data_IF_380421450054
#
_entry.id   IF_380421450054
#
_cell.length_a   1.000
_cell.length_b   1.000
_cell.length_c   1.000
_cell.angle_alpha   90.00
_cell.angle_beta   90.00
_cell.angle_gamma   90.00
#
_symmetry.space_group_name_H-M   'P 1'
#
loop_
_entity.id
_entity.type
_entity.pdbx_description
1 polymer ?
#
# COMPACT_ATOMS: atom_id res chain seq x y z
N UNK A 1 9.62 -9.87 13.80
CA UNK A 1 9.18 -8.91 12.92
C UNK A 1 7.66 -8.62 12.51
N UNK A 2 6.77 -7.20 12.48
CA UNK A 2 5.78 -7.43 11.69
C UNK A 2 6.11 -7.74 10.11
N UNK A 3 4.79 -7.90 9.54
CA UNK A 3 5.02 -8.41 8.40
C UNK A 3 5.60 -7.73 7.63
N UNK A 4 6.71 -7.74 6.76
CA UNK A 4 7.26 -6.80 5.58
C UNK A 4 6.90 -7.33 4.26
N UNK A 5 5.87 -6.53 3.30
CA UNK A 5 5.98 -6.67 1.92
C UNK A 5 6.32 -5.48 1.39
N UNK A 6 6.52 -6.00 0.09
CA UNK A 6 7.26 -5.52 -1.28
C UNK A 6 5.67 -4.44 -1.96
N UNK A 7 5.54 -3.46 -1.76
CA UNK A 7 4.69 -3.01 -3.09
C UNK A 7 5.20 -2.82 -4.26
N UNK A 8 4.16 -2.84 -5.36
CA UNK A 8 4.59 -3.23 -6.64
C UNK A 8 5.19 -1.87 -7.16
N UNK A 9 4.18 -0.90 -6.49
CA UNK A 9 4.83 0.37 -7.35
C UNK A 9 6.72 1.01 -6.63
N UNK A 10 7.06 0.06 -5.77
CA UNK A 10 8.65 0.36 -5.33
C UNK A 10 9.18 -0.38 -7.02
N UNK A 11 8.54 -1.04 -7.62
CA UNK A 11 9.10 -1.78 -9.06
C UNK A 11 8.79 -1.75 -9.79
N UNK A 12 7.52 -0.67 -10.28
CA UNK A 12 6.47 -1.30 -11.30
C UNK A 12 6.51 -1.52 -12.72
N UNK A 13 7.65 -1.96 -12.80
CA UNK A 13 8.19 -2.12 -14.03
C UNK A 13 8.73 -3.70 -14.08
N UNK A 14 7.96 -4.52 -12.91
CA UNK A 14 8.51 -5.50 -13.06
C UNK A 14 6.62 -6.23 -13.45
N UNK A 15 6.76 -7.39 -14.13
CA UNK A 15 5.16 -8.17 -14.55
C UNK A 15 5.36 -8.44 -12.87
N UNK A 16 4.19 -9.58 -12.81
CA UNK A 16 3.35 -10.21 -11.62
C UNK A 16 4.62 -10.90 -10.85
N UNK A 17 4.91 -11.67 -11.93
CA UNK A 17 5.99 -12.83 -11.46
C UNK A 17 7.30 -12.59 -10.93
N UNK A 18 8.00 -11.02 -12.15
CA UNK A 18 8.74 -11.00 -11.45
C UNK A 18 8.88 -10.24 -10.34
N UNK A 19 7.72 -9.30 -9.95
CA UNK A 19 7.33 -8.84 -8.59
C UNK A 19 7.25 -9.86 -7.58
N UNK A 20 6.96 -11.29 -7.90
CA UNK A 20 6.98 -11.94 -7.10
C UNK A 20 8.10 -13.19 -6.86
N UNK A 21 9.38 -13.06 -7.72
CA UNK A 21 10.53 -13.07 -7.69
C UNK A 21 11.44 -12.45 -7.13
N UNK A 22 11.47 -11.10 -7.05
CA UNK A 22 11.96 -9.86 -6.14
C UNK A 22 11.64 -9.86 -4.72
N UNK A 23 10.56 -9.64 -4.39
CA UNK A 23 10.16 -10.22 -3.16
C UNK A 23 10.93 -10.93 -2.60
N UNK A 24 10.41 -12.57 -3.08
CA UNK A 24 11.50 -13.83 -2.63
C UNK A 24 12.52 -13.45 -2.21
N UNK A 25 13.36 -13.21 -3.61
CA UNK A 25 14.88 -13.18 -3.45
C UNK A 25 15.41 -11.98 -2.51
N UNK A 26 14.44 -11.31 -2.23
CA UNK A 26 14.79 -9.94 -0.71
C UNK A 26 14.00 -10.10 0.43
N UNK A 27 13.55 -11.30 0.70
CA UNK A 27 13.41 -11.82 1.76
C UNK A 27 12.00 -11.02 2.42
N UNK A 28 11.44 -10.57 1.72
CA UNK A 28 9.50 -10.43 1.95
C UNK A 28 9.05 -11.33 2.39
N UNK A 29 7.90 -11.26 3.09
CA UNK A 29 7.07 -11.74 3.77
C UNK A 29 5.66 -12.00 2.70
N UNK A 30 5.81 -11.22 2.02
CA UNK A 30 4.67 -10.64 1.27
C UNK A 30 4.58 -9.55 -0.11
N UNK A 31 4.26 -9.69 -1.11
CA UNK A 31 3.79 -8.54 -2.03
C UNK A 31 2.52 -7.61 -1.97
N UNK A 32 2.43 -6.75 -2.10
CA UNK A 32 0.94 -5.83 -2.79
C UNK A 32 1.01 -5.59 -4.18
N UNK A 33 -0.08 -6.22 -5.14
CA UNK A 33 0.25 -6.31 -6.30
C UNK A 33 -0.91 -5.26 -6.79
N UNK A 34 -0.50 -4.54 -7.96
CA UNK A 34 -1.40 -3.53 -8.96
C UNK A 34 -1.75 -4.44 -9.76
N UNK A 35 -3.43 -4.38 -9.93
CA UNK A 35 -3.98 -5.33 -10.74
C UNK A 35 -5.32 -4.02 -11.38
N UNK A 36 -5.08 -3.06 -11.02
CA UNK A 36 -6.09 -2.03 -11.90
C UNK A 36 -5.18 -0.82 -11.90
N UNK A 37 -4.59 0.10 -13.53
CA UNK A 37 -3.87 0.61 -13.67
C UNK A 37 -4.49 2.01 -13.14
N UNK A 38 -3.52 2.75 -12.48
CA UNK A 38 -3.96 4.34 -12.12
C UNK A 38 -4.16 4.83 -13.40
N UNK A 39 -5.06 6.31 -13.06
CA UNK A 39 -5.70 7.10 -13.65
C UNK A 39 -4.40 7.74 -14.37
N UNK A 40 -4.31 7.57 -15.83
CA UNK A 40 -3.53 7.95 -16.47
C UNK A 40 -1.90 7.39 -16.83
N UNK A 41 -1.47 6.27 -16.02
CA UNK A 41 -1.05 5.99 -16.05
C UNK A 41 -0.85 4.96 -17.59
N UNK A 42 0.79 4.05 -18.09
CA UNK A 42 0.70 3.32 -18.78
C UNK A 42 -0.06 2.04 -18.19
N UNK A 43 -0.56 1.26 -19.64
CA UNK A 43 -0.86 0.11 -19.12
C UNK A 43 -0.24 -0.88 -18.50
N UNK A 44 -0.77 -1.82 -17.49
CA UNK A 44 -0.23 -2.66 -16.70
C UNK A 44 -0.41 -3.94 -17.12
N UNK A 45 0.21 -4.97 -16.68
CA UNK A 45 0.16 -6.40 -17.12
C UNK A 45 -1.38 -7.07 -16.92
N UNK A 46 -2.19 -7.08 -17.60
CA UNK A 46 -3.52 -7.82 -17.35
C UNK A 46 -3.39 -8.92 -16.38
N UNK A 47 -3.91 -8.58 -15.46
CA UNK A 47 -4.35 -10.15 -14.29
C UNK A 47 -5.94 -10.40 -14.20
N UNK A 48 -6.53 -9.14 -13.73
CA UNK A 48 -8.32 -8.83 -13.77
C UNK A 48 -8.89 -10.00 -14.88
N UNK A 49 -9.28 -10.94 -15.37
CA UNK A 49 -10.21 -11.59 -16.48
C UNK A 49 -8.90 -12.34 -16.87
N UNK A 50 -7.89 -12.07 -16.79
CA UNK A 50 -6.72 -13.30 -17.78
C UNK A 50 -6.43 -14.42 -16.35
N UNK A 51 -7.16 -15.43 -17.14
CA UNK A 51 -7.04 -16.55 -15.98
C UNK A 51 -5.70 -17.54 -16.14
N UNK A 52 -5.40 -17.64 -17.04
CA UNK A 52 -3.56 -17.77 -17.45
C UNK A 52 -2.58 -17.03 -16.33
N UNK A 53 -2.80 -16.02 -16.41
CA UNK A 53 -1.81 -14.87 -15.43
C UNK A 53 -2.21 -15.56 -14.03
N UNK A 54 -3.74 -15.70 -13.63
CA UNK A 54 -3.61 -15.91 -12.45
C UNK A 54 -3.48 -17.15 -12.28
N UNK A 55 -3.51 -18.29 -12.52
CA UNK A 55 -2.63 -19.79 -12.90
C UNK A 55 -1.52 -19.10 -12.83
N UNK A 56 -0.99 -18.91 -13.53
CA UNK A 56 0.91 -18.48 -13.62
C UNK A 56 1.36 -18.01 -11.79
N UNK A 57 0.84 -16.68 -11.50
CA UNK A 57 0.80 -16.17 -10.24
C UNK A 57 0.32 -16.72 -9.19
N UNK A 58 -0.40 -17.86 -9.12
CA UNK A 58 -0.92 -18.94 -7.88
C UNK A 58 0.28 -19.76 -8.46
N UNK A 59 0.82 -20.64 -9.23
CA UNK A 59 1.85 -21.27 -9.47
C UNK A 59 3.02 -20.69 -8.80
N UNK A 60 3.27 -19.22 -9.00
CA UNK A 60 4.37 -18.83 -8.14
C UNK A 60 4.25 -18.79 -7.11
N UNK A 61 3.56 -17.96 -6.15
CA UNK A 61 2.99 -18.11 -4.60
C UNK A 61 3.70 -19.36 -4.43
N UNK A 62 2.84 -20.52 -4.58
CA UNK A 62 3.21 -21.96 -3.90
C UNK A 62 4.67 -21.78 -3.90
N UNK A 63 5.20 -21.93 -5.39
CA UNK A 63 7.05 -22.19 -5.02
C UNK A 63 7.74 -21.33 -4.61
N UNK A 64 7.20 -20.58 -4.47
CA UNK A 64 8.54 -19.38 -3.21
C UNK A 64 7.57 -18.80 -2.08
N UNK A 65 6.73 -19.46 -1.82
CA UNK A 65 5.85 -19.24 -0.09
C UNK A 65 5.62 -18.11 -0.59
N UNK A 66 6.01 -16.90 -1.37
CA UNK A 66 5.16 -15.73 -1.18
C UNK A 66 3.94 -15.71 -0.86
N UNK A 67 3.33 -14.34 -0.18
CA UNK A 67 1.49 -14.28 -0.14
C UNK A 67 1.70 -13.03 -0.63
N UNK A 68 0.38 -12.98 -1.47
CA UNK A 68 -0.42 -11.49 -1.89
C UNK A 68 -0.82 -10.83 -0.63
N UNK A 69 -0.64 -9.59 -0.05
CA UNK A 69 -1.08 -8.94 0.78
C UNK A 69 -1.97 -8.17 1.02
N UNK A 70 -2.31 -7.34 -0.30
CA UNK A 70 -3.22 -6.24 -0.66
C UNK A 70 -3.20 -6.52 -2.30
N UNK A 71 -3.91 -6.08 -2.80
CA UNK A 71 -4.16 -5.72 -4.36
C UNK A 71 -4.15 -3.82 -4.09
N UNK A 72 -3.39 -3.34 -5.12
CA UNK A 72 -3.48 -2.15 -5.23
C UNK A 72 -3.75 -1.45 -6.68
N UNK A 73 -4.36 0.01 -6.63
CA UNK A 73 -5.24 0.75 -6.12
C UNK A 73 -6.23 0.84 -6.81
N UNK A 74 -7.49 0.89 -6.15
CA UNK A 74 -8.80 1.26 -7.03
C UNK A 74 -8.88 2.68 -6.48
N UNK A 75 -8.84 3.39 -7.72
CA UNK A 75 -9.06 5.07 -7.53
C UNK A 75 -10.89 5.24 -7.92
N UNK A 76 -11.40 5.93 -6.97
CA UNK A 76 -12.57 6.76 -6.82
C UNK A 76 -12.51 7.98 -7.59
N UNK A 77 -13.24 7.86 -8.83
CA UNK A 77 -13.18 9.24 -9.90
C UNK A 77 -14.59 9.32 -10.17
N UNK A 78 -14.86 10.51 -10.63
CA UNK A 78 -15.74 11.15 -11.14
C UNK A 78 -17.02 9.99 -12.38
N UNK A 79 -16.06 9.34 -13.00
CA UNK A 79 -16.51 8.42 -14.08
C UNK A 79 -16.37 7.19 -13.66
N UNK A 80 -16.33 6.70 -12.23
CA UNK A 80 -16.42 5.17 -11.53
C UNK A 80 -17.35 4.80 -11.77
N UNK A 81 -17.90 3.45 -12.97
CA UNK A 81 -18.41 2.31 -12.45
C UNK A 81 -18.36 1.51 -11.50
N UNK A 82 -18.65 1.84 -10.27
CA UNK A 82 -18.85 1.20 -9.04
C UNK A 82 -18.97 -0.31 -9.17
N UNK A 83 -20.16 -0.72 -10.01
CA UNK A 83 -20.42 -1.93 -10.45
C UNK A 83 -19.44 -2.98 -11.21
N UNK A 84 -18.89 -2.39 -12.10
CA UNK A 84 -17.49 -3.18 -12.85
C UNK A 84 -16.47 -3.42 -11.90
N UNK A 85 -16.23 -3.27 -10.82
CA UNK A 85 -14.95 -3.26 -9.74
C UNK A 85 -15.16 -4.73 -9.31
N UNK A 86 -16.79 -5.77 -9.48
CA UNK A 86 -16.77 -6.56 -8.78
C UNK A 86 -15.57 -7.98 -9.42
N UNK A 87 -15.40 -7.85 -10.53
CA UNK A 87 -14.31 -8.61 -11.20
C UNK A 87 -13.22 -8.30 -10.31
N UNK A 88 -12.64 -6.78 -10.22
CA UNK A 88 -11.35 -6.69 -9.42
C UNK A 88 -11.39 -7.55 -7.75
N UNK A 89 -12.75 -7.15 -7.15
CA UNK A 89 -12.54 -7.81 -5.86
C UNK A 89 -12.47 -9.22 -6.19
N UNK A 90 -12.69 -10.36 -6.77
CA UNK A 90 -13.16 -11.23 -6.97
C UNK A 90 -11.71 -11.75 -7.24
N UNK A 91 -11.01 -11.10 -8.08
CA UNK A 91 -9.48 -11.53 -8.60
C UNK A 91 -8.43 -11.52 -7.22
N UNK A 92 -8.43 -10.10 -6.40
CA UNK A 92 -8.21 -10.04 -5.18
C UNK A 92 -8.00 -11.33 -4.50
N UNK A 93 -9.63 -11.81 -4.11
CA UNK A 93 -9.65 -13.24 -3.02
C UNK A 93 -9.09 -14.25 -3.68
N UNK A 94 -9.26 -14.73 -4.93
CA UNK A 94 -8.48 -15.38 -5.73
C UNK A 94 -6.80 -15.58 -5.93
N UNK A 95 -6.43 -14.41 -5.68
CA UNK A 95 -4.86 -14.26 -5.68
C UNK A 95 -4.22 -14.60 -3.81
N UNK A 96 -5.77 -14.39 -3.09
CA UNK A 96 -5.45 -14.55 -1.52
C UNK A 96 -4.84 -12.96 -1.33
N UNK A 97 -5.47 -11.94 -1.21
CA UNK A 97 -4.98 -10.83 -0.92
C UNK A 97 -6.08 -10.70 -0.18
N UNK A 98 -5.63 -10.13 1.27
CA UNK A 98 -6.69 -9.82 2.31
C UNK A 98 -6.91 -8.40 2.52
N UNK A 99 -6.20 -7.34 1.73
CA UNK A 99 -6.45 -6.27 1.61
C UNK A 99 -6.49 -5.24 0.35
N UNK A 100 -7.73 -4.39 0.15
CA UNK A 100 -7.74 -3.81 -0.78
C UNK A 100 -8.03 -2.49 -0.68
N UNK A 101 -6.42 -1.27 -1.22
CA UNK A 101 -6.31 -0.14 -1.45
C UNK A 101 -6.63 0.49 -2.09
N UNK A 102 -7.70 1.70 -1.24
CA UNK A 102 -8.61 2.40 -2.02
C UNK A 102 -8.15 3.82 -2.38
N UNK A 103 -8.31 4.82 -3.10
CA UNK A 103 -7.78 5.96 -3.12
C UNK A 103 -8.98 7.03 -3.62
N UNK A 104 -9.30 8.25 -3.52
CA UNK A 104 -10.78 9.13 -4.16
C UNK A 104 -9.71 10.16 -4.94
N UNK A 105 -10.29 10.56 -5.50
CA UNK A 105 -10.16 12.21 -6.26
C UNK A 105 -11.22 12.57 -6.88
N UNK A 106 -12.71 12.27 -6.50
CA UNK A 106 -13.51 12.93 -6.89
C UNK A 106 -14.10 13.96 -5.58
N UNK A 107 -14.23 14.71 -6.84
CA UNK A 107 -14.98 16.44 -5.35
C UNK A 107 -16.42 16.31 -5.01
N UNK A 108 -17.00 15.51 -5.58
CA UNK A 108 -18.30 15.23 -5.10
C UNK A 108 -18.69 14.44 -4.32
N UNK A 109 -19.02 14.88 -2.94
CA UNK A 109 -18.13 14.10 -1.20
C UNK A 109 -19.49 12.90 -1.37
N UNK A 110 -20.71 13.46 -1.83
CA UNK A 110 -22.12 12.43 -1.61
C UNK A 110 -21.64 11.00 -2.69
N UNK A 111 -21.08 11.28 -4.19
CA UNK A 111 -20.56 10.22 -4.86
C UNK A 111 -19.51 9.40 -3.81
N UNK A 112 -18.49 10.34 -3.27
CA UNK A 112 -17.26 9.43 -3.21
C UNK A 112 -17.85 8.50 -1.73
N UNK A 113 -18.54 9.21 -0.87
CA UNK A 113 -19.17 8.44 0.33
C UNK A 113 -20.38 7.23 -0.21
N UNK A 114 -20.89 6.79 -1.22
CA UNK A 114 -21.96 6.17 -2.19
C UNK A 114 -20.68 4.79 -2.43
N UNK A 115 -19.66 5.18 -3.32
CA UNK A 115 -18.69 4.44 -3.85
C UNK A 115 -17.82 3.45 -2.99
N UNK A 116 -17.49 4.35 -1.79
CA UNK A 116 -16.82 3.75 -1.10
C UNK A 116 -17.66 2.85 0.26
N UNK A 117 -19.03 3.48 0.26
CA UNK A 117 -19.62 2.42 0.88
C UNK A 117 -19.96 1.13 0.19
N UNK A 118 -20.39 0.96 -0.97
CA UNK A 118 -20.81 0.07 -1.63
C UNK A 118 -19.53 -1.18 -2.04
N UNK A 119 -18.28 0.09 -1.85
CA UNK A 119 -16.93 -1.31 -2.03
C UNK A 119 -16.89 -2.04 -0.70
N UNK A 120 -17.16 -1.39 0.52
CA UNK A 120 -16.89 -1.65 1.88
C UNK A 120 -17.37 -2.81 1.71
N UNK A 121 -19.18 -2.63 1.63
CA UNK A 121 -20.14 -3.94 1.64
C UNK A 121 -19.21 -5.08 0.25
N UNK A 122 -19.88 -4.78 -0.46
CA UNK A 122 -18.84 -5.67 -1.72
C UNK A 122 -17.85 -6.50 -1.38
N UNK A 123 -16.64 -6.01 -0.55
CA UNK A 123 -15.15 -6.24 0.09
C UNK A 123 -15.54 -7.36 1.38
N UNK A 124 -16.85 -6.68 2.17
CA UNK A 124 -16.78 -7.47 3.35
C UNK A 124 -17.29 -8.66 2.71
N UNK A 125 -18.54 -8.85 2.06
CA UNK A 125 -19.08 -10.56 1.60
C UNK A 125 -17.71 -11.32 1.05
N UNK A 126 -16.76 -10.73 0.68
CA UNK A 126 -15.43 -11.42 -0.04
C UNK A 126 -14.40 -11.44 1.43
N UNK A 127 -14.54 -11.20 2.38
CA UNK A 127 -13.47 -11.05 3.43
C UNK A 127 -12.23 -9.99 3.22
N UNK A 128 -12.38 -8.94 2.32
CA UNK A 128 -11.28 -8.33 1.89
C UNK A 128 -11.56 -7.17 3.45
N UNK A 129 -10.70 -6.24 3.46
CA UNK A 129 -10.58 -5.40 4.43
C UNK A 129 -9.48 -4.24 3.18
N UNK A 130 -10.75 -2.93 2.90
CA UNK A 130 -10.69 -1.95 2.61
C UNK A 130 -9.95 -0.87 3.39
N UNK A 131 -8.77 -0.61 2.42
CA UNK A 131 -7.37 0.26 2.82
C UNK A 131 -7.73 1.86 2.78
N UNK A 132 -8.10 2.74 3.03
CA UNK A 132 -8.51 3.92 2.59
C UNK A 132 -7.06 4.89 2.58
N UNK A 133 -6.53 5.07 1.52
CA UNK A 133 -5.05 5.87 1.34
C UNK A 133 -5.99 7.43 1.26
N UNK A 134 -5.20 8.60 1.98
CA UNK A 134 -5.21 9.81 1.81
C UNK A 134 -4.00 10.44 0.88
N UNK A 135 -3.99 11.58 0.09
CA UNK A 135 -3.49 11.60 -0.85
C UNK A 135 -2.76 13.22 -0.70
N UNK A 136 -2.23 14.02 -0.37
CA UNK A 136 -2.01 15.44 -0.47
C UNK A 136 -2.65 16.73 -1.67
N UNK A 137 -2.54 16.00 -2.81
CA UNK A 137 -2.96 16.10 -3.82
C UNK A 137 -4.08 15.94 -4.53
N UNK A 138 -5.51 14.81 -3.50
CA UNK A 138 -6.52 14.70 -4.13
C UNK A 138 -7.84 15.04 -3.47
N UNK A 139 -8.86 14.42 -3.26
CA UNK A 139 -10.12 15.55 -2.46
C UNK A 139 -10.13 14.56 -1.31
N UNK A 140 -9.21 13.66 -0.92
CA UNK A 140 -8.90 12.84 0.78
C UNK A 140 -7.46 13.40 0.60
N UNK A 141 -7.08 14.54 1.21
CA UNK A 141 -6.22 15.05 1.12
C UNK A 141 -5.03 14.57 2.34
N UNK A 142 -5.85 14.10 3.23
CA UNK A 142 -5.08 13.81 5.45
C UNK A 142 -5.85 12.98 5.73
N UNK A 143 -5.31 12.72 7.29
CA UNK A 143 -5.59 11.44 7.91
C UNK A 143 -7.05 11.93 8.29
N UNK A 144 -7.19 13.32 9.12
CA UNK A 144 -8.63 13.49 9.33
C UNK A 144 -9.46 13.70 8.20
N UNK A 145 -9.50 13.62 7.06
CA UNK A 145 -10.72 13.37 6.15
C UNK A 145 -10.42 12.19 5.82
N UNK A 146 -9.81 11.48 6.00
CA UNK A 146 -9.82 9.96 5.80
C UNK A 146 -10.96 9.51 6.56
N UNK A 147 -10.19 9.65 8.01
CA UNK A 147 -11.07 9.50 8.98
C UNK A 147 -12.98 10.29 9.14
N UNK A 148 -12.86 10.83 8.86
CA UNK A 148 -13.67 11.76 8.71
C UNK A 148 -14.72 11.28 7.79
N UNK A 149 -14.32 10.59 6.42
CA UNK A 149 -14.84 9.82 5.42
C UNK A 149 -15.81 8.21 6.47
N UNK A 150 -14.17 7.75 6.92
CA UNK A 150 -14.70 6.29 7.28
C UNK A 150 -15.77 6.55 8.78
N UNK A 151 -15.85 7.48 9.43
CA UNK A 151 -16.65 7.67 10.36
C UNK A 151 -18.48 7.91 10.01
N UNK A 152 -18.07 8.50 8.82
CA UNK A 152 -19.47 8.92 8.14
C UNK A 152 -20.52 7.67 7.64
N UNK A 153 -19.46 6.83 6.83
CA UNK A 153 -19.73 5.34 6.23
C UNK A 153 -20.09 4.50 7.50
N UNK A 154 -19.24 4.53 8.31
CA UNK A 154 -18.97 3.40 9.57
C UNK A 154 -19.07 1.86 9.10
N UNK A 155 -17.94 1.61 8.20
CA UNK A 155 -18.35 -0.02 7.44
C UNK A 155 -17.42 -0.59 8.61
N UNK A 156 -17.71 -1.86 8.61
CA UNK A 156 -17.35 -3.06 9.98
C UNK A 156 -15.68 -3.53 9.35
N UNK A 157 -15.31 -3.24 7.69
CA UNK A 157 -14.05 -3.90 7.08
C UNK A 157 -13.64 -2.80 6.77
N UNK A 158 -13.10 -1.87 7.36
CA UNK A 158 -12.45 -0.77 6.59
C UNK A 158 -11.37 -0.42 7.17
N UNK A 159 -10.02 0.50 7.02
CA UNK A 159 -9.31 1.33 7.96
C UNK A 159 -8.27 2.08 6.98
N UNK A 160 -7.72 2.84 7.17
CA UNK A 160 -6.80 4.19 7.27
C UNK A 160 -5.74 3.26 6.80
N UNK A 161 -4.87 3.39 5.09
CA UNK A 161 -3.55 3.01 4.98
C UNK A 161 -2.53 4.38 5.06
N UNK A 162 -1.85 4.36 6.01
CA UNK A 162 -0.86 6.02 6.16
C UNK A 162 0.30 5.38 5.98
N UNK A 163 0.79 5.93 4.32
CA UNK A 163 2.03 6.47 4.05
C UNK A 163 2.81 7.18 4.55
N UNK A 164 4.18 7.18 4.80
CA UNK A 164 5.16 8.07 5.36
C UNK A 164 5.02 9.33 4.82
N UNK A 165 5.19 9.16 3.13
CA UNK A 165 5.48 10.25 2.69
C UNK A 165 4.06 11.40 2.61
N UNK A 166 3.02 10.87 2.45
CA UNK A 166 1.52 11.53 2.49
C UNK A 166 0.69 11.94 3.49
N UNK A 167 1.35 11.35 4.93
CA UNK A 167 1.12 12.00 6.09
C UNK A 167 2.53 13.22 6.47
N UNK A 168 3.42 13.01 6.28
CA UNK A 168 4.60 14.48 5.75
C UNK A 168 4.03 15.41 5.28
N UNK A 169 3.59 15.53 4.07
CA UNK A 169 3.00 15.90 3.24
C UNK A 169 1.50 17.19 3.24
N UNK A 170 1.20 16.19 3.76
CA UNK A 170 -0.45 16.86 4.92
C UNK A 170 -0.30 17.45 5.75
N UNK A 171 1.09 17.48 6.16
CA UNK A 171 1.17 18.38 7.64
C UNK A 171 1.16 17.80 8.96
N UNK A 172 0.90 16.27 8.71
CA UNK A 172 0.58 15.61 9.79
C UNK A 172 1.88 14.78 10.42
N UNK A 173 2.10 13.94 11.23
CA UNK A 173 3.23 14.03 12.03
C UNK A 173 2.77 12.36 12.09
N UNK A 174 3.47 11.50 13.18
CA UNK A 174 3.13 10.05 14.07
C UNK A 174 2.72 10.53 15.51
N UNK A 175 2.82 11.47 15.58
CA UNK A 175 2.29 11.71 17.01
C UNK A 175 0.17 11.65 16.86
N UNK A 176 0.07 12.52 15.69
CA UNK A 176 -1.42 12.77 15.38
C UNK A 176 -1.85 11.06 15.67
N UNK A 177 -1.42 9.94 15.02
CA UNK A 177 -2.35 8.83 14.90
C UNK A 177 -2.33 8.51 16.33
N UNK A 178 -1.76 9.01 17.83
CA UNK A 178 -2.83 8.59 18.91
C UNK A 178 -3.67 9.28 19.23
N UNK A 179 -4.49 10.33 18.42
CA UNK A 179 -6.06 10.37 18.43
C UNK A 179 -6.87 9.51 17.81
N UNK A 180 -6.08 8.39 17.23
CA UNK A 180 -6.83 7.35 16.45
C UNK A 180 -7.17 6.52 16.80
N UNK A 181 -8.30 5.35 16.70
CA UNK A 181 -8.35 4.05 17.06
C UNK A 181 -7.13 3.15 16.69
N UNK A 182 -6.83 2.54 17.12
CA UNK A 182 -5.32 1.78 16.11
C UNK A 182 -5.81 0.66 15.17
N UNK A 183 -7.39 0.05 15.91
CA UNK A 183 -7.65 -0.95 14.82
C UNK A 183 -7.58 -0.61 13.52
N UNK A 184 -7.79 0.65 13.17
CA UNK A 184 -7.34 1.37 11.82
C UNK A 184 -6.79 1.05 11.32
N UNK A 185 -4.87 1.26 11.59
CA UNK A 185 -3.82 1.15 11.34
C UNK A 185 -3.66 -0.64 10.38
N UNK A 186 -4.17 -1.54 10.14
CA UNK A 186 -3.32 -2.52 9.83
C UNK A 186 -2.74 -2.96 8.75
N UNK A 187 -1.98 -1.33 7.77
CA UNK A 187 -1.15 -2.08 6.70
C UNK A 187 -0.90 -0.32 6.64
N UNK A 188 0.57 -0.01 6.51
CA UNK A 188 1.17 0.75 6.21
C UNK A 188 2.54 1.16 5.46
N UNK A 189 2.43 2.20 4.37
CA UNK A 189 3.46 2.30 3.62
C UNK A 189 4.91 2.75 3.95
N UNK A 190 5.97 2.45 3.86
CA UNK A 190 7.06 3.07 4.14
C UNK A 190 7.66 3.17 3.25
N UNK A 191 8.44 4.60 2.93
CA UNK A 191 9.22 5.11 2.16
C UNK A 191 9.99 6.41 3.21
N UNK A 192 11.05 7.17 2.42
CA UNK A 192 11.76 8.20 3.23
C UNK A 192 11.56 9.36 1.77
N UNK A 193 11.54 10.45 2.61
CA UNK A 193 11.98 11.40 1.10
C UNK A 193 12.83 12.93 2.02
N UNK A 194 13.23 13.54 1.48
CA UNK A 194 13.69 15.29 1.65
C UNK A 194 12.72 15.65 2.90
N UNK A 195 13.50 15.99 3.78
CA UNK A 195 12.67 16.68 5.14
C UNK A 195 11.67 18.21 4.64
N UNK A 196 12.60 18.22 3.66
CA UNK A 196 11.70 19.52 3.24
C UNK A 196 10.61 19.42 2.23
N UNK A 197 9.53 19.79 2.28
CA UNK A 197 8.59 19.48 1.16
C UNK A 197 9.17 20.04 -0.20
N UNK A 198 8.32 20.00 -1.33
CA UNK A 198 8.15 20.48 -2.76
C UNK A 198 7.34 21.28 -2.43
N UNK A 199 7.00 22.28 -3.55
CA UNK A 199 5.77 22.65 -4.12
C UNK A 199 4.34 21.38 -4.24
N UNK A 200 3.49 22.60 -4.23
CA UNK A 200 2.31 21.56 -3.90
C UNK A 200 1.98 21.23 -5.37
N UNK A 201 2.37 21.70 -6.33
CA UNK A 201 2.73 20.97 -7.86
C UNK A 201 3.94 20.14 -8.08
N UNK A 202 4.51 20.08 -7.39
CA UNK A 202 5.88 19.02 -7.32
C UNK A 202 5.12 17.85 -6.02
N UNK A 203 4.33 17.74 -5.28
CA UNK A 203 4.11 16.69 -4.46
C UNK A 203 3.64 15.41 -5.26
N UNK A 204 3.03 15.40 -6.49
CA UNK A 204 2.66 14.30 -7.18
C UNK A 204 3.64 13.52 -7.89
N UNK A 205 4.62 14.60 -8.65
CA UNK A 205 5.76 14.16 -9.22
C UNK A 205 6.48 13.26 -7.99
N UNK A 206 7.17 13.89 -6.32
CA UNK A 206 7.91 13.17 -5.56
C UNK A 206 6.75 12.38 -5.19
N UNK A 207 5.84 11.80 -4.97
CA UNK A 207 5.41 10.29 -4.69
C UNK A 207 5.45 9.39 -5.95
N UNK A 208 5.96 9.68 -6.81
CA UNK A 208 5.37 8.80 -8.74
C UNK A 208 6.80 8.49 -8.57
N UNK A 209 7.79 9.01 -8.18
CA UNK A 209 9.77 8.96 -8.05
C UNK A 209 10.63 9.75 -8.00
N UNK A 210 10.25 10.55 -6.96
CA UNK A 210 11.21 10.94 -6.10
C UNK A 210 11.11 10.92 -4.50
N UNK A 211 10.51 9.40 -4.23
CA UNK A 211 10.73 8.78 -3.08
C UNK A 211 12.05 8.38 -2.98
N UNK A 212 12.47 8.06 -1.37
CA UNK A 212 14.10 7.56 -1.11
C UNK A 212 13.37 5.92 0.00
N UNK A 213 14.61 5.18 -0.36
CA UNK A 213 14.74 4.17 0.50
C UNK A 213 14.41 4.62 2.44
N UNK A 214 14.01 3.81 3.38
CA UNK A 214 14.09 4.42 4.20
C UNK A 214 15.56 3.99 4.88
N UNK A 215 15.95 5.58 5.20
CA UNK A 215 17.13 6.07 5.94
C UNK A 215 18.02 6.65 5.20
N UNK A 216 17.26 7.13 3.91
CA UNK A 216 17.96 7.95 2.93
C UNK A 216 17.34 9.21 2.42
N UNK A 217 16.52 9.96 3.47
CA UNK A 217 15.67 11.12 3.43
C UNK A 217 16.04 11.72 5.11
N UNK A 218 14.98 12.30 5.29
CA UNK A 218 15.38 13.19 6.37
C UNK A 218 13.18 13.14 7.11
N UNK A 219 12.41 11.74 6.81
CA UNK A 219 11.57 11.51 7.46
C UNK A 219 11.43 11.05 8.92
N UNK A 220 10.71 11.41 9.74
CA UNK A 220 10.70 10.94 11.07
C UNK A 220 10.34 8.98 11.17
N UNK A 221 11.23 8.20 10.66
CA UNK A 221 10.45 7.45 10.30
C UNK A 221 10.18 6.19 11.63
N UNK A 222 11.38 6.26 12.05
CA UNK A 222 11.20 5.18 13.38
C UNK A 222 10.09 5.81 14.44
N UNK A 223 9.84 7.21 14.46
CA UNK A 223 9.10 7.35 15.37
C UNK A 223 7.54 6.95 14.68
N UNK A 224 7.34 7.05 13.45
CA UNK A 224 6.30 7.00 12.34
C UNK A 224 5.73 5.35 12.64
N UNK A 225 7.20 3.93 12.67
CA UNK A 225 6.78 2.94 12.60
C UNK A 225 6.58 2.76 14.26
N UNK A 226 7.08 3.31 15.52
CA UNK A 226 6.57 3.12 16.34
C UNK A 226 5.02 3.53 16.91
N UNK A 227 4.83 4.26 16.29
CA UNK A 227 2.98 5.09 16.32
C UNK A 227 2.09 4.13 16.01
N UNK A 228 2.34 2.77 15.26
CA UNK A 228 1.06 2.18 15.24
C UNK A 228 0.67 0.71 15.89
N UNK A 229 0.48 -0.18 15.29
CA UNK A 229 -0.05 -1.68 16.23
C UNK A 229 1.45 -2.45 16.30
N UNK A 230 1.56 -3.34 17.26
CA UNK A 230 2.26 -4.04 16.71
C UNK A 230 2.32 -5.44 15.54
N UNK A 231 1.33 -5.59 15.29
CA UNK A 231 0.79 -6.34 14.04
C UNK A 231 0.26 -6.05 12.78
N UNK A 232 0.05 -4.65 12.73
CA UNK A 232 0.24 -4.09 11.55
C UNK A 232 1.54 -4.66 10.45
N UNK A 233 1.06 -4.30 9.49
CA UNK A 233 1.89 -4.82 8.13
C UNK A 233 2.51 -3.39 7.80
N UNK A 234 3.88 -3.74 7.11
CA UNK A 234 4.29 -2.46 6.61
C UNK A 234 4.51 -3.18 5.05
N UNK A 235 4.76 -2.67 4.61
CA UNK A 235 4.96 -2.35 2.97
C UNK A 235 5.78 -1.27 2.25
N UNK A 236 6.67 -1.62 1.77
CA UNK A 236 7.58 -0.26 1.24
C UNK A 236 7.14 0.03 -0.07
N UNK A 237 6.39 0.98 0.05
CA UNK A 237 6.13 1.62 -1.65
C UNK A 237 7.36 3.19 -1.59
N UNK A 238 8.19 2.58 -2.48
CA UNK A 238 9.38 3.83 -2.83
C UNK A 238 9.51 3.85 -3.90
N UNK A 239 8.67 4.52 -5.32
CA UNK A 239 8.84 4.56 -6.46
C UNK A 239 10.37 5.69 -6.48
N UNK A 240 10.99 5.31 -7.04
CA UNK A 240 12.29 6.14 -6.86
C UNK A 240 13.44 6.13 -8.23
N UNK A 241 13.64 7.45 -8.82
CA UNK A 241 14.49 7.16 -9.98
C UNK A 241 16.03 6.99 -9.76
N UNK A 242 16.70 6.82 -8.77
CA UNK A 242 17.75 6.50 -8.20
C UNK A 242 18.12 5.73 -8.37
N UNK A 243 17.19 4.21 -8.05
CA UNK A 243 17.80 2.94 -8.87
C UNK A 243 16.99 2.65 -10.17
N UNK A 244 16.68 3.50 -10.83
CA UNK A 244 15.61 3.12 -11.72
C UNK A 244 16.16 2.27 -12.73
N UNK A 245 17.70 2.43 -12.92
CA UNK A 245 18.38 1.64 -14.05
C UNK A 245 18.84 0.15 -13.07
N UNK A 246 18.73 -0.35 -12.18
CA UNK A 246 18.66 -1.47 -11.65
C UNK A 246 17.65 -2.60 -11.46
N UNK A 247 18.20 -3.61 -11.83
CA UNK A 247 17.27 -4.83 -11.84
C UNK A 247 15.94 -5.04 -11.20
N UNK A 248 14.57 -5.35 -10.90
CA UNK A 248 13.69 -5.10 -9.58
C UNK A 248 14.29 -5.93 -8.74
N UNK A 249 14.71 -7.54 -8.49
CA UNK A 249 15.20 -7.67 -7.59
C UNK A 249 16.38 -7.14 -7.07
N UNK A 250 17.15 -6.33 -7.66
CA UNK A 250 18.50 -5.33 -6.81
C UNK A 250 17.79 -4.18 -5.84
N UNK A 251 16.86 -3.67 -6.36
CA UNK A 251 15.61 -2.42 -5.72
C UNK A 251 15.06 -3.06 -4.53
N UNK A 252 14.94 -4.66 -4.78
CA UNK A 252 13.61 -5.43 -4.14
C UNK A 252 14.75 -5.27 -2.59
N UNK A 253 15.94 -5.87 -2.95
CA UNK A 253 16.95 -6.22 -1.67
C UNK A 253 17.46 -4.75 -1.34
N UNK A 254 17.85 -3.94 -1.98
CA UNK A 254 17.95 -2.84 -1.17
C UNK A 254 16.85 -2.02 -0.39
N UNK A 255 14.99 -2.31 -1.04
CA UNK A 255 14.22 -1.98 -0.34
C UNK A 255 13.97 -2.68 1.19
N UNK A 256 13.80 -3.68 0.95
CA UNK A 256 13.96 -4.50 2.11
C UNK A 256 14.86 -4.17 3.26
N UNK A 257 16.29 -4.51 2.90
CA UNK A 257 17.23 -4.50 3.60
C UNK A 257 17.28 -2.82 4.54
N UNK A 258 17.21 -1.63 3.89
CA UNK A 258 16.68 -0.69 4.45
C UNK A 258 15.43 -0.56 5.37
N UNK A 259 14.33 -1.18 4.88
CA UNK A 259 13.07 -1.60 6.19
C UNK A 259 13.30 -2.11 6.89
N UNK A 260 14.18 -3.41 6.93
CA UNK A 260 14.62 -4.27 7.78
C UNK A 260 15.81 -3.28 8.84
N UNK A 261 16.29 -2.48 8.42
CA UNK A 261 17.05 -1.57 9.46
C UNK A 261 16.31 -0.82 10.26
N UNK A 262 15.55 0.20 9.45
CA UNK A 262 14.22 0.99 9.92
C UNK A 262 13.59 0.33 11.10
N UNK A 263 13.15 -1.03 10.91
CA UNK A 263 11.84 -1.56 11.41
C UNK A 263 12.95 -2.02 13.28
N UNK A 264 14.24 -2.69 12.73
CA UNK A 264 14.97 -2.48 13.91
C UNK A 264 15.32 -1.75 15.00
N UNK A 265 15.39 -0.72 14.17
CA UNK A 265 16.03 0.50 15.12
C UNK A 265 14.89 0.97 15.67
N UNK A 266 13.47 0.77 15.08
CA UNK A 266 12.40 0.97 15.77
C UNK A 266 11.85 0.16 16.64
N UNK A 267 12.67 -0.73 17.14
CA UNK A 267 12.55 -1.53 18.42
C UNK A 267 11.34 -2.74 17.76
N UNK A 268 11.24 -3.01 16.66
CA UNK A 268 10.16 -4.29 15.93
C UNK A 268 11.05 -5.12 15.76
N UNK A 269 11.72 -6.24 16.82
CA UNK A 269 12.27 -7.37 16.24
C UNK A 269 11.46 -8.08 15.83
N UNK A 270 11.99 -9.74 15.42
CA UNK A 270 11.63 -10.94 14.79
C UNK A 270 10.43 -10.97 16.20
N UNK A 271 9.32 -12.06 16.29
CA UNK A 271 8.76 -12.67 16.47
C UNK A 271 9.66 -13.96 17.07
N UNK A 272 9.83 -13.99 17.84
CA UNK A 272 10.27 -15.67 18.54
C UNK A 272 9.69 -16.66 18.05
N UNK A 273 9.62 -17.09 16.77
CA UNK A 273 8.91 -18.32 16.68
C UNK A 273 9.02 -19.50 17.52
N UNK A 274 8.88 -19.81 18.63
CA UNK A 274 9.44 -21.12 19.37
C UNK A 274 9.99 -22.14 18.46
N UNK A 275 10.75 -22.62 18.11
CA UNK A 275 11.28 -23.56 17.98
C UNK A 275 10.87 -25.23 18.29
N UNK A 276 9.59 -25.07 17.64
CA UNK A 276 9.16 -26.73 17.85
C UNK A 276 10.61 -27.57 17.62
N UNK A 277 10.45 -28.36 18.78
CA UNK A 277 11.47 -29.39 18.91
C UNK A 277 10.95 -30.84 18.37
#
# INVERSE_FOLDING_TARGET
MPLLSLAHFTVIDADPLALIDAGAAAGFDAVGLRIVPPPGAAPIVPVVGDAAMQRAIKARLATTGMKILDTEAIWLLPETDISSLAPVLDTSVELGATRLIVCSNDGERSRTLENLAWLCEASNQRGLRVMLEFLPYTEIRSLAEAHAVLEEIKPANAGILVDALHLSRSGGSPADLASYDPALFSLVHLCDAPAEPPSFEGLRAEARGGRLYPGEGGLWLEQFVRAFPEDAAFAIEAPTSRYAALPPVERAKKAGDASRALLTRAGRHARNVPQSR
#
